data_IF_735473698406
#
_entry.id   IF_735473698406
#
_cell.length_a   1.000
_cell.length_b   1.000
_cell.length_c   1.000
_cell.angle_alpha   90.00
_cell.angle_beta   90.00
_cell.angle_gamma   90.00
#
_symmetry.space_group_name_H-M   'P 1'
#
loop_
_entity.id
_entity.type
_entity.pdbx_description
1 polymer ?
#
# COMPACT_ATOMS: atom_id res chain seq x y z
N UNK A 1 -2.10 -1.93 -1.35
CA UNK A 1 -1.38 -2.64 -0.31
C UNK A 1 0.00 -3.01 -0.95
N UNK A 2 0.52 -3.08 -2.57
CA UNK A 2 1.43 -3.46 -2.97
C UNK A 2 2.10 -2.43 -4.24
N UNK A 3 1.20 -1.23 -4.41
CA UNK A 3 1.53 -0.47 -5.46
C UNK A 3 2.85 0.23 -5.11
N UNK A 4 3.31 0.32 -4.01
CA UNK A 4 4.43 2.13 -3.50
C UNK A 4 5.45 1.24 -4.06
N UNK A 5 5.98 -0.18 -3.54
CA UNK A 5 7.09 -1.06 -3.39
C UNK A 5 7.09 -1.46 -4.96
N UNK A 6 6.13 -1.76 -5.47
CA UNK A 6 6.36 -2.32 -7.14
C UNK A 6 7.01 -1.09 -8.20
N UNK A 7 6.27 0.21 -8.07
CA UNK A 7 6.60 1.09 -9.09
C UNK A 7 8.11 1.40 -8.98
N UNK A 8 8.74 1.05 -7.53
CA UNK A 8 9.82 1.66 -6.48
C UNK A 8 11.24 0.70 -6.88
N UNK A 9 10.98 -0.55 -7.08
CA UNK A 9 11.89 -1.64 -7.17
C UNK A 9 11.64 -2.38 -8.08
N UNK A 10 12.00 -2.72 -9.13
CA UNK A 10 12.16 -3.89 -10.21
C UNK A 10 12.40 -5.21 -9.71
N UNK A 11 13.57 -5.14 -8.78
CA UNK A 11 14.20 -6.60 -7.80
C UNK A 11 12.43 -6.92 -7.28
N UNK A 12 12.07 -6.36 -6.14
CA UNK A 12 10.74 -6.80 -5.40
C UNK A 12 9.76 -7.14 -6.27
N UNK A 13 9.16 -6.55 -7.59
CA UNK A 13 8.73 -6.79 -8.45
C UNK A 13 8.69 -7.93 -9.07
N UNK A 14 9.87 -8.67 -9.30
CA UNK A 14 10.13 -9.68 -9.89
C UNK A 14 10.19 -10.76 -8.94
N UNK A 15 10.59 -10.76 -7.23
CA UNK A 15 11.12 -11.72 -6.52
C UNK A 15 9.07 -12.09 -6.68
N UNK A 16 8.39 -10.56 -6.23
CA UNK A 16 6.60 -10.82 -5.86
C UNK A 16 6.07 -11.58 -7.16
N UNK A 17 6.78 -11.50 -8.32
CA UNK A 17 5.88 -12.36 -9.71
C UNK A 17 6.17 -13.72 -9.71
N UNK A 18 7.03 -14.08 -9.15
CA UNK A 18 8.07 -15.40 -8.96
C UNK A 18 7.06 -16.28 -7.76
N UNK A 19 7.37 -15.76 -6.77
CA UNK A 19 6.67 -16.04 -5.59
C UNK A 19 5.61 -16.30 -5.57
N UNK A 20 4.54 -15.22 -6.43
CA UNK A 20 3.49 -16.16 -6.65
C UNK A 20 2.95 -17.05 -7.33
N UNK A 21 3.67 -17.12 -8.90
CA UNK A 21 4.22 -18.09 -9.70
C UNK A 21 4.07 -19.22 -8.83
N UNK A 22 5.29 -19.42 -7.38
CA UNK A 22 4.98 -20.64 -6.88
C UNK A 22 4.25 -20.77 -6.29
N UNK A 23 3.15 -19.82 -5.50
CA UNK A 23 1.82 -20.24 -4.63
C UNK A 23 0.93 -21.09 -5.68
N UNK A 24 1.01 -20.56 -6.57
CA UNK A 24 -0.04 -20.97 -7.63
C UNK A 24 0.22 -21.88 -8.05
N UNK A 25 1.58 -22.62 -8.53
CA UNK A 25 1.95 -24.39 -9.18
C UNK A 25 2.26 -24.77 -7.40
N UNK A 26 1.87 -24.43 -6.44
CA UNK A 26 1.72 -25.35 -5.43
C UNK A 26 0.59 -25.28 -4.88
N UNK A 27 -0.49 -24.44 -5.04
CA UNK A 27 -1.58 -24.74 -4.83
C UNK A 27 -2.22 -25.50 -6.19
N UNK A 28 -1.99 -26.05 -7.04
CA UNK A 28 -2.58 -26.70 -7.95
C UNK A 28 -1.80 -27.91 -7.57
N UNK A 29 -0.81 -28.14 -7.33
CA UNK A 29 0.13 -29.91 -6.67
C UNK A 29 -0.71 -29.93 -5.57
N UNK A 30 -0.97 -29.12 -4.50
CA UNK A 30 -1.64 -29.71 -3.03
C UNK A 30 -3.22 -30.06 -3.85
N UNK A 31 -4.38 -29.53 -5.02
CA UNK A 31 -5.23 -30.62 -5.64
C UNK A 31 -4.72 -31.51 -5.98
N UNK A 32 -4.01 -31.26 -6.84
CA UNK A 32 -3.38 -32.81 -7.62
C UNK A 32 -3.18 -33.89 -7.13
N UNK A 33 -2.51 -34.02 -5.73
CA UNK A 33 -2.36 -34.68 -4.82
C UNK A 33 -3.59 -35.64 -4.16
N UNK A 34 -5.01 -34.90 -4.14
CA UNK A 34 -5.92 -35.87 -3.96
C UNK A 34 -6.48 -36.83 -5.36
N UNK A 35 -5.60 -37.05 -6.07
CA UNK A 35 -5.79 -38.05 -7.25
C UNK A 35 -4.34 -38.95 -7.19
N UNK A 36 -3.41 -37.98 -7.28
CA UNK A 36 -1.95 -38.77 -7.81
C UNK A 36 -1.10 -38.07 -5.95
N UNK A 37 -1.30 -39.06 -5.23
CA UNK A 37 -0.63 -38.71 -3.97
C UNK A 37 0.89 -38.96 -3.79
N UNK A 38 1.41 -40.10 -4.96
CA UNK A 38 3.09 -40.68 -5.14
C UNK A 38 4.14 -38.80 -5.63
N UNK A 39 3.17 -38.08 -6.13
CA UNK A 39 3.42 -36.35 -5.97
C UNK A 39 3.91 -35.39 -4.74
N UNK A 40 3.38 -35.95 -3.71
CA UNK A 40 4.00 -35.55 -2.59
C UNK A 40 5.53 -34.97 -2.07
N UNK A 41 6.43 -35.74 -1.96
CA UNK A 41 7.79 -35.37 -2.64
C UNK A 41 8.43 -34.31 -3.95
N UNK A 42 7.32 -33.60 -4.29
CA UNK A 42 7.57 -32.60 -5.68
C UNK A 42 7.15 -31.38 -4.66
N UNK A 43 6.33 -31.57 -3.33
CA UNK A 43 6.27 -30.29 -2.43
C UNK A 43 7.65 -29.55 -1.79
N UNK A 44 8.69 -30.60 -1.69
CA UNK A 44 9.72 -29.48 -1.39
C UNK A 44 10.40 -28.94 -2.19
N UNK A 45 10.36 -28.88 -3.39
CA UNK A 45 10.87 -28.24 -4.64
C UNK A 45 9.91 -27.10 -4.46
N UNK A 46 8.70 -27.03 -4.29
CA UNK A 46 7.84 -25.54 -3.92
C UNK A 46 8.01 -25.12 -2.73
N UNK A 47 8.18 -25.62 -1.63
CA UNK A 47 8.65 -25.57 -0.24
C UNK A 47 9.57 -24.28 -0.10
N UNK A 48 10.86 -24.92 -0.92
CA UNK A 48 12.33 -24.32 -0.39
C UNK A 48 12.24 -22.73 -1.29
N UNK A 49 11.72 -22.36 -2.64
CA UNK A 49 11.56 -22.24 -3.83
C UNK A 49 10.63 -20.60 -2.79
N UNK A 50 9.64 -21.37 -2.75
CA UNK A 50 8.73 -20.20 -1.51
C UNK A 50 9.40 -19.60 -0.47
N UNK A 51 9.95 -20.33 0.35
CA UNK A 51 10.98 -19.79 1.42
C UNK A 51 11.77 -19.02 0.99
N UNK A 52 12.35 -19.25 -0.40
CA UNK A 52 13.76 -18.56 -0.19
C UNK A 52 13.00 -16.83 -1.60
N UNK A 53 12.08 -16.68 -2.05
CA UNK A 53 11.81 -15.69 -2.39
C UNK A 53 10.75 -14.53 -1.07
N UNK A 54 9.92 -16.10 -0.34
CA UNK A 54 9.16 -15.29 0.59
C UNK A 54 10.06 -14.38 1.39
N UNK A 55 11.05 -14.80 2.14
CA UNK A 55 12.11 -14.18 2.70
C UNK A 55 12.17 -12.87 1.53
N UNK A 56 13.10 -12.60 0.90
CA UNK A 56 12.95 -11.27 0.20
C UNK A 56 11.97 -10.19 0.15
N UNK A 57 10.56 -10.72 -0.23
CA UNK A 57 9.36 -10.12 0.12
C UNK A 57 9.40 -9.34 1.69
N UNK A 58 9.75 -10.48 2.90
CA UNK A 58 9.33 -9.84 3.31
C UNK A 58 10.07 -9.09 4.32
N UNK A 59 11.46 -9.13 4.11
CA UNK A 59 12.52 -8.14 4.38
C UNK A 59 12.28 -6.72 3.67
N UNK A 60 12.40 -6.93 2.51
CA UNK A 60 12.04 -5.64 1.65
C UNK A 60 10.90 -4.80 2.13
N UNK A 61 9.59 -5.90 2.70
CA UNK A 61 8.37 -4.65 3.17
C UNK A 61 8.86 -4.31 4.37
N UNK A 62 9.44 -5.26 5.28
CA UNK A 62 10.01 -4.56 6.72
C UNK A 62 10.92 -3.34 6.02
N UNK A 63 11.59 -3.54 5.46
CA UNK A 63 12.76 -2.04 5.13
C UNK A 63 11.54 -0.91 4.57
N UNK A 64 10.65 -1.13 3.87
CA UNK A 64 10.36 -0.08 3.44
C UNK A 64 8.85 0.25 4.14
N UNK A 65 8.43 -0.43 5.17
CA UNK A 65 7.68 0.59 6.39
C UNK A 65 8.71 1.27 7.64
N UNK A 66 9.65 1.11 7.51
CA UNK A 66 10.16 1.55 8.80
C UNK A 66 10.61 2.98 8.20
N UNK A 67 11.24 2.86 6.45
CA UNK A 67 10.76 3.91 5.75
C UNK A 67 9.95 4.81 5.58
N UNK A 68 8.67 4.24 5.33
CA UNK A 68 7.45 5.14 5.25
C UNK A 68 7.04 5.71 6.64
N UNK A 69 7.11 5.38 7.83
CA UNK A 69 6.94 5.37 9.09
C UNK A 69 7.84 6.57 9.31
N UNK A 70 8.75 6.74 9.05
CA UNK A 70 9.70 8.19 8.91
C UNK A 70 9.32 9.66 8.27
N UNK A 71 7.90 9.12 7.26
CA UNK A 71 7.91 9.81 6.81
C UNK A 71 6.21 10.51 6.52
N UNK A 72 5.76 8.98 6.97
CA UNK A 72 4.09 9.32 7.36
C UNK A 72 4.11 9.95 8.62
N UNK A 73 4.53 9.81 9.82
CA UNK A 73 4.62 10.79 10.79
C UNK A 73 4.76 12.83 10.67
N UNK A 74 5.70 12.41 10.20
CA UNK A 74 5.48 13.96 9.85
C UNK A 74 4.71 14.79 8.95
N UNK A 75 4.55 14.33 8.00
CA UNK A 75 2.91 14.73 6.95
C UNK A 75 2.10 14.64 8.13
N UNK A 76 1.67 12.98 8.75
CA UNK A 76 0.28 12.90 9.49
C UNK A 76 0.14 14.37 10.56
N UNK A 77 1.43 14.33 11.47
CA UNK A 77 1.68 15.10 12.17
C UNK A 77 1.06 16.89 11.84
N UNK A 78 1.68 17.09 10.77
CA UNK A 78 1.42 18.63 10.02
C UNK A 78 0.02 18.45 9.81
N UNK A 79 -0.52 17.70 9.00
CA UNK A 79 -2.57 16.84 8.68
C UNK A 79 -3.39 17.41 9.81
N UNK A 80 -2.75 17.07 10.79
CA UNK A 80 -3.13 16.74 11.99
C UNK A 80 -2.85 17.88 13.41
N UNK A 81 -2.18 19.22 12.89
CA UNK A 81 -1.44 19.86 13.97
C UNK A 81 -0.91 19.74 15.32
N UNK A 82 0.03 18.42 15.37
CA UNK A 82 0.45 17.88 15.84
C UNK A 82 -0.18 16.84 16.87
N UNK A 83 -1.65 16.74 16.70
CA UNK A 83 -3.12 16.06 18.04
C UNK A 83 -2.44 14.69 17.20
N UNK A 84 -2.37 13.96 16.14
CA UNK A 84 -2.09 12.62 15.89
C UNK A 84 -0.45 12.18 15.91
N UNK A 85 -0.19 10.96 16.14
CA UNK A 85 0.84 10.37 15.92
C UNK A 85 0.41 9.18 14.92
N UNK A 86 0.53 9.03 13.76
CA UNK A 86 0.38 7.75 12.60
C UNK A 86 1.69 7.03 12.77
N UNK A 87 1.59 5.65 13.07
CA UNK A 87 2.63 4.50 13.01
C UNK A 87 1.88 3.75 11.95
N UNK A 88 2.43 3.24 11.19
CA UNK A 88 2.28 1.62 10.28
C UNK A 88 3.22 0.75 10.77
N UNK A 89 2.33 -0.15 11.17
CA UNK A 89 3.12 -2.11 11.58
C UNK A 89 2.78 -2.47 10.50
N UNK A 90 4.18 -3.09 10.30
CA UNK A 90 3.89 -4.41 9.32
C UNK A 90 3.79 -6.26 10.21
N UNK A 91 3.01 -6.28 9.87
CA UNK A 91 2.39 -7.71 10.14
C UNK A 91 2.62 -8.65 9.89
N UNK A 92 3.69 -9.51 9.56
CA UNK A 92 4.34 -10.39 8.81
C UNK A 92 3.55 -12.04 9.50
N UNK A 93 2.58 -12.91 8.07
CA UNK A 93 2.19 -14.02 8.68
C UNK A 93 3.35 -15.29 9.44
N UNK A 94 4.62 -14.46 9.24
CA UNK A 94 5.72 -15.41 10.15
C UNK A 94 7.29 -14.44 9.66
N UNK A 95 8.34 -14.16 10.59
CA UNK A 95 9.55 -13.81 10.54
C UNK A 95 10.34 -14.88 9.22
N UNK A 96 11.14 -13.79 8.34
CA UNK A 96 12.05 -13.98 7.47
C UNK A 96 12.47 -15.78 7.45
N UNK A 97 13.12 -15.49 8.41
CA UNK A 97 13.73 -16.50 9.40
C UNK A 97 13.10 -18.00 9.57
N UNK A 98 11.83 -17.59 10.16
CA UNK A 98 11.00 -18.87 10.02
C UNK A 98 10.23 -19.61 9.35
N UNK A 99 10.02 -18.64 7.93
CA UNK A 99 8.85 -18.54 7.22
C UNK A 99 8.94 -20.55 6.53
N UNK A 100 10.57 -20.72 6.11
CA UNK A 100 10.19 -22.33 5.72
C UNK A 100 9.87 -23.52 6.99
N UNK A 101 10.25 -23.20 8.11
CA UNK A 101 9.86 -24.15 9.13
C UNK A 101 8.23 -24.08 9.51
N UNK A 102 8.16 -23.08 9.17
CA UNK A 102 6.04 -22.62 8.95
C UNK A 102 5.54 -23.12 7.90
N UNK A 103 5.92 -22.90 6.75
CA UNK A 103 5.51 -24.08 5.60
C UNK A 103 5.63 -25.05 5.74
N UNK A 104 6.34 -25.80 6.52
CA UNK A 104 6.61 -27.42 6.34
C UNK A 104 5.89 -27.83 7.25
N UNK A 105 5.66 -27.22 8.24
CA UNK A 105 4.79 -27.45 9.56
C UNK A 105 3.30 -27.14 9.16
N UNK A 106 3.00 -26.29 8.06
CA UNK A 106 1.87 -26.60 7.76
C UNK A 106 0.98 -27.04 6.40
N UNK A 107 2.12 -28.19 6.22
CA UNK A 107 2.05 -29.06 4.82
C UNK A 107 0.70 -30.14 5.15
N UNK A 108 0.25 -30.43 6.52
CA UNK A 108 -0.58 -30.91 6.15
C UNK A 108 -1.77 -30.62 6.47
N UNK A 109 -2.35 -29.53 6.95
CA UNK A 109 -3.20 -28.46 6.68
C UNK A 109 -3.51 -27.97 5.45
N UNK A 110 -2.37 -27.60 4.76
CA UNK A 110 -2.18 -27.03 3.34
C UNK A 110 -2.87 -28.20 2.30
N UNK A 111 -2.42 -29.79 2.53
CA UNK A 111 -2.58 -30.98 1.83
C UNK A 111 -4.65 -30.84 1.80
N UNK A 112 -4.96 -30.66 3.28
CA UNK A 112 -6.45 -31.01 3.26
C UNK A 112 -7.07 -29.80 3.10
N UNK A 113 -7.16 -28.39 3.11
CA UNK A 113 -7.43 -27.38 2.56
C UNK A 113 -6.82 -26.82 1.27
N UNK A 114 -6.36 -27.52 0.42
CA UNK A 114 -5.51 -27.51 -1.16
C UNK A 114 -5.29 -26.35 -1.41
N UNK A 115 -4.85 -25.57 -0.14
CA UNK A 115 -4.70 -24.33 -0.16
C UNK A 115 -2.93 -23.97 0.66
N UNK A 116 -2.47 -23.13 0.05
CA UNK A 116 -1.11 -22.38 0.36
C UNK A 116 -1.54 -21.73 1.97
N UNK A 117 -1.51 -22.04 3.53
CA UNK A 117 -1.84 -20.79 4.37
C UNK A 117 -0.66 -20.08 5.18
N UNK A 118 0.48 -20.59 4.83
CA UNK A 118 1.72 -19.67 5.42
C UNK A 118 2.30 -18.91 4.42
N UNK A 119 2.61 -17.58 4.72
CA UNK A 119 3.92 -17.14 3.77
C UNK A 119 2.77 -15.39 3.66
N UNK A 120 4.09 -14.70 2.74
CA UNK A 120 3.41 -13.38 2.53
C UNK A 120 2.36 -12.52 2.00
N UNK A 121 1.96 -13.45 1.22
CA UNK A 121 0.63 -13.64 0.72
C UNK A 121 -0.14 -13.49 2.12
N UNK A 122 -0.37 -13.65 3.08
CA UNK A 122 -0.79 -13.58 4.81
C UNK A 122 -0.50 -12.67 5.13
N UNK A 123 0.09 -11.48 4.69
CA UNK A 123 0.88 -10.44 5.36
C UNK A 123 -0.38 -9.64 5.84
N UNK A 124 0.04 -8.69 6.71
CA UNK A 124 -1.26 -7.52 7.06
C UNK A 124 -0.24 -6.73 7.39
N UNK A 125 -1.05 -5.05 7.37
CA UNK A 125 -0.55 -4.03 8.06
C UNK A 125 -1.66 -3.60 9.32
N UNK A 126 -1.01 -2.53 10.14
CA UNK A 126 -1.68 -2.42 11.33
C UNK A 126 -1.81 -0.98 11.03
N UNK A 127 -2.28 -0.05 10.90
CA UNK A 127 -2.65 1.08 11.05
C UNK A 127 -2.66 1.96 12.36
N UNK A 128 -2.28 2.37 13.09
CA UNK A 128 -2.14 2.91 14.62
C UNK A 128 -2.20 4.63 14.79
N UNK A 129 -2.84 5.36 15.04
CA UNK A 129 -3.02 6.39 15.41
C UNK A 129 -3.11 6.74 16.93
N UNK A 130 -2.13 7.33 17.74
CA UNK A 130 -1.78 7.70 19.13
C UNK A 130 -2.37 5.79 20.47
N UNK A 131 -1.74 5.12 19.56
CA UNK A 131 -1.60 3.72 19.92
C UNK A 131 -3.19 3.20 19.87
N UNK A 132 -3.94 3.29 18.91
CA UNK A 132 -5.13 2.65 18.34
C UNK A 132 -5.38 2.55 17.48
N UNK A 133 -5.83 1.12 16.90
CA UNK A 133 -5.52 0.79 15.55
C UNK A 133 -7.27 1.24 15.11
N UNK A 134 -6.87 2.50 13.82
CA UNK A 134 -7.52 3.14 13.36
C UNK A 134 -8.92 2.54 12.51
N UNK A 135 -8.46 1.35 11.84
CA UNK A 135 -9.19 0.38 10.79
C UNK A 135 -10.61 0.19 11.87
N UNK A 136 -10.21 -0.09 13.24
CA UNK A 136 -11.16 -0.86 13.95
C UNK A 136 -11.58 0.29 14.71
N UNK A 137 -11.28 1.11 15.44
CA UNK A 137 -11.38 2.29 16.37
C UNK A 137 -11.53 3.68 15.92
N UNK A 138 -10.97 4.02 14.80
CA UNK A 138 -10.50 5.33 14.38
C UNK A 138 -12.21 5.95 13.41
N UNK A 139 -12.63 7.18 13.83
CA UNK A 139 -13.41 8.19 13.25
C UNK A 139 -13.11 7.77 11.92
N UNK A 140 -14.00 7.98 10.96
CA UNK A 140 -14.18 8.23 9.45
C UNK A 140 -13.09 9.38 9.53
N UNK A 141 -13.03 10.65 10.17
CA UNK A 141 -11.87 11.62 9.85
C UNK A 141 -10.50 10.97 10.00
N UNK A 142 -10.49 10.28 10.77
CA UNK A 142 -9.31 9.94 11.24
C UNK A 142 -8.90 9.08 9.90
N UNK A 143 -9.60 8.31 9.63
CA UNK A 143 -9.01 7.14 8.44
C UNK A 143 -8.73 7.56 7.32
N UNK A 144 -9.83 8.76 7.40
CA UNK A 144 -9.50 9.41 5.77
C UNK A 144 -8.62 10.43 5.85
N UNK A 145 -7.82 11.39 6.78
CA UNK A 145 -6.40 11.71 7.11
C UNK A 145 -5.39 10.79 7.07
N UNK A 146 -5.33 9.71 7.84
CA UNK A 146 -4.48 8.60 7.88
C UNK A 146 -4.24 8.30 6.03
N UNK A 147 -5.25 7.71 5.42
CA UNK A 147 -5.15 7.29 4.23
C UNK A 147 -4.36 8.63 3.29
N UNK A 148 -4.91 9.43 3.43
CA UNK A 148 -4.26 10.57 2.52
C UNK A 148 -2.47 10.97 3.42
N UNK A 149 -2.45 11.07 4.56
CA UNK A 149 -0.81 11.03 5.09
C UNK A 149 -0.27 9.64 4.36
N UNK A 150 -0.79 8.50 4.09
CA UNK A 150 0.18 6.96 3.36
C UNK A 150 0.13 7.90 1.87
N UNK A 151 -0.88 8.39 1.63
CA UNK A 151 -0.72 8.77 0.18
C UNK A 151 0.59 9.80 -0.40
N UNK A 152 0.51 10.69 0.75
CA UNK A 152 1.24 11.77 0.46
C UNK A 152 2.74 11.22 0.78
N UNK A 153 2.73 9.79 1.85
CA UNK A 153 4.40 9.38 2.05
C UNK A 153 4.91 9.08 0.89
N UNK A 154 3.63 7.67 -0.06
CA UNK A 154 4.33 7.48 -1.11
C UNK A 154 4.59 8.26 -2.02
N UNK A 155 4.20 9.82 -2.66
CA UNK A 155 4.57 10.47 -3.24
C UNK A 155 6.19 11.39 -2.83
N UNK A 156 6.30 11.55 -1.29
CA UNK A 156 7.99 12.08 -0.94
C UNK A 156 8.57 10.52 -1.20
N UNK A 157 8.45 9.88 -1.07
CA UNK A 157 9.26 8.37 -1.14
C UNK A 157 9.91 8.41 -2.90
N UNK A 158 8.72 7.87 -3.61
CA UNK A 158 8.88 7.80 -4.72
C UNK A 158 9.61 9.21 -5.55
N UNK A 159 9.10 10.35 -5.04
CA UNK A 159 10.34 11.33 -5.81
C UNK A 159 11.62 11.33 -5.54
N UNK A 160 12.12 11.25 -4.01
CA UNK A 160 13.33 11.07 -3.54
C UNK A 160 14.05 9.52 -4.02
N UNK A 161 13.00 8.75 -4.64
CA UNK A 161 14.21 7.77 -5.43
C UNK A 161 13.90 7.16 -6.88
N UNK A 162 13.20 8.35 -7.26
CA UNK A 162 13.34 8.35 -9.01
C UNK A 162 13.71 9.13 -9.24
N UNK A 163 14.15 10.35 -8.81
CA UNK A 163 14.30 11.72 -9.15
C UNK A 163 13.65 12.52 -9.81
N UNK A 164 12.26 11.88 -10.22
CA UNK A 164 11.19 12.33 -11.16
C UNK A 164 9.88 12.88 -10.47
N UNK A 165 9.23 13.21 -10.95
CA UNK A 165 8.08 13.95 -9.75
C UNK A 165 6.92 13.31 -10.84
N UNK A 166 5.90 12.21 -10.18
CA UNK A 166 4.70 11.66 -10.29
C UNK A 166 3.73 13.12 -10.47
N UNK A 167 2.77 12.60 -11.90
CA UNK A 167 1.39 12.83 -12.08
C UNK A 167 0.65 12.13 -11.18
N UNK A 168 0.07 13.33 -10.45
CA UNK A 168 -1.20 13.27 -8.92
C UNK A 168 -2.29 13.35 -9.31
N UNK A 169 -3.39 12.23 -9.45
CA UNK A 169 -4.54 12.50 -9.89
C UNK A 169 -5.20 11.94 -8.25
N UNK A 170 -5.53 13.86 -7.96
CA UNK A 170 -7.09 13.41 -6.64
C UNK A 170 -8.46 13.57 -7.37
N UNK A 171 -8.85 12.64 -7.16
CA UNK A 171 -10.51 12.43 -7.37
C UNK A 171 -11.35 12.58 -5.86
N UNK A 172 -12.23 13.99 -5.72
CA UNK A 172 -12.85 14.74 -4.92
C UNK A 172 -12.42 14.76 -3.35
N UNK A 173 -10.87 14.35 -3.62
CA UNK A 173 -10.61 14.15 -2.26
C UNK A 173 -10.65 15.49 -1.23
N UNK A 174 -10.83 16.65 -1.48
CA UNK A 174 -10.75 18.00 -1.29
C UNK A 174 -12.10 18.88 -0.10
N UNK A 175 -13.49 17.90 -0.96
CA UNK A 175 -14.96 18.07 -0.19
C UNK A 175 -14.77 17.39 0.98
N UNK A 176 -13.68 16.36 1.01
CA UNK A 176 -13.84 15.85 2.61
C UNK A 176 -12.79 15.77 3.74
N UNK A 177 -11.79 17.15 3.19
CA UNK A 177 -11.31 17.81 4.17
C UNK A 177 -11.63 19.38 5.10
N UNK A 178 -11.29 19.35 6.18
CA UNK A 178 -11.47 20.95 6.49
C UNK A 178 -10.40 21.75 5.75
N UNK A 179 -10.89 23.23 5.65
CA UNK A 179 -10.08 24.19 5.23
C UNK A 179 -8.24 24.78 5.72
N UNK A 180 -7.89 23.71 7.01
CA UNK A 180 -6.50 23.52 7.45
C UNK A 180 -6.04 22.35 6.35
N UNK A 181 -6.46 21.34 6.19
CA UNK A 181 -5.95 20.12 5.89
C UNK A 181 -5.87 20.73 4.48
N UNK A 182 -7.27 20.90 3.53
CA UNK A 182 -7.16 21.51 2.28
C UNK A 182 -5.56 22.15 1.94
N UNK A 183 -5.42 23.01 2.86
CA UNK A 183 -4.01 23.56 2.61
C UNK A 183 -3.02 23.08 2.67
N UNK A 184 -2.71 22.06 3.64
CA UNK A 184 -1.60 21.49 3.63
C UNK A 184 -1.21 20.89 2.59
N UNK A 185 -2.51 20.31 1.96
CA UNK A 185 -2.21 19.22 0.91
C UNK A 185 -1.65 19.83 -0.20
N UNK A 186 -2.80 21.58 -0.84
CA UNK A 186 -2.31 21.85 -1.85
C UNK A 186 -0.84 22.53 -1.75
N UNK A 187 -0.31 22.75 -0.75
CA UNK A 187 0.96 23.47 -0.46
C UNK A 187 1.95 21.72 -0.31
N UNK A 188 1.87 21.28 0.06
CA UNK A 188 2.35 19.96 -0.25
C UNK A 188 2.84 19.45 -1.63
N UNK A 189 1.50 19.69 -2.63
CA UNK A 189 1.76 18.95 -3.87
C UNK A 189 1.70 20.46 -5.00
N UNK A 190 2.34 21.65 -4.34
CA UNK A 190 2.42 22.33 -5.49
C UNK A 190 3.82 22.68 -6.42
N UNK A 191 4.59 21.54 -6.25
CA UNK A 191 5.89 20.93 -7.49
C UNK A 191 5.22 19.84 -7.63
N UNK A 192 4.19 19.72 -8.10
CA UNK A 192 3.61 18.26 -8.69
C UNK A 192 2.50 18.58 -10.09
N UNK A 193 2.72 17.96 -10.33
CA UNK A 193 1.70 17.92 -11.67
C UNK A 193 0.25 17.35 -11.46
N UNK A 194 -0.39 17.61 -11.22
CA UNK A 194 -1.97 17.40 -10.01
C UNK A 194 -3.22 17.63 -10.81
N UNK A 195 -3.74 16.65 -11.08
CA UNK A 195 -5.18 16.71 -11.98
C UNK A 195 -6.10 16.59 -10.79
N UNK A 196 -7.16 17.38 -9.96
CA UNK A 196 -7.87 17.31 -9.57
C UNK A 196 -9.71 17.20 -9.74
N UNK A 197 -10.19 16.67 -9.42
CA UNK A 197 -11.65 16.67 -9.85
C UNK A 197 -12.37 17.04 -8.12
N UNK A 198 -13.78 18.01 -8.60
CA UNK A 198 -13.98 18.99 -7.36
C UNK A 198 -15.13 19.17 -7.83
N UNK A 199 -16.57 19.28 -7.10
CA UNK A 199 -17.73 19.62 -7.40
C UNK A 199 -17.71 21.28 -6.66
N UNK A 200 -17.72 22.18 -7.40
CA UNK A 200 -17.79 23.36 -6.61
C UNK A 200 -16.10 24.16 -7.29
N UNK A 201 -16.22 25.56 -7.60
CA UNK A 201 -14.80 25.91 -7.59
C UNK A 201 -14.71 27.07 -6.57
N UNK A 202 -15.60 26.89 -5.71
CA UNK A 202 -15.59 28.64 -4.91
C UNK A 202 -15.01 28.07 -3.92
N UNK A 203 -14.67 27.17 -3.37
CA UNK A 203 -13.54 26.12 -2.38
C UNK A 203 -12.50 26.53 -2.70
N UNK A 204 -12.00 26.84 -4.16
CA UNK A 204 -10.53 26.74 -4.55
C UNK A 204 -10.17 28.39 -4.45
N UNK A 205 -11.05 28.94 -4.88
CA UNK A 205 -11.14 30.68 -5.12
C UNK A 205 -10.07 30.78 -3.96
N UNK A 206 -11.02 30.39 -2.49
CA UNK A 206 -10.53 31.27 -1.26
C UNK A 206 -9.24 31.01 -0.99
N UNK A 207 -8.66 29.91 -1.59
CA UNK A 207 -7.53 29.47 -1.35
C UNK A 207 -6.54 30.41 -2.00
N UNK A 208 -5.68 31.10 -1.77
CA UNK A 208 -4.13 31.21 -3.01
C UNK A 208 -3.12 30.70 -3.60
N UNK A 209 -3.75 29.37 -4.20
CA UNK A 209 -3.69 28.45 -4.83
C UNK A 209 -3.74 28.81 -6.45
N UNK A 210 -2.11 28.73 -6.69
CA UNK A 210 -2.07 29.18 -8.01
C UNK A 210 -2.70 28.09 -9.00
N UNK A 211 -4.06 27.41 -9.63
CA UNK A 211 -4.27 26.93 -10.28
C UNK A 211 -3.91 27.72 -12.08
N UNK A 212 -3.63 26.20 -13.13
CA UNK A 212 -2.83 26.76 -14.24
C UNK A 212 -4.14 26.45 -15.08
N UNK A 213 -4.81 25.34 -15.35
CA UNK A 213 -6.26 25.43 -16.07
C UNK A 213 -7.16 24.71 -15.04
N UNK A 214 -8.46 25.31 -16.04
CA UNK A 214 -9.51 24.70 -14.96
C UNK A 214 -10.17 24.02 -15.90
N UNK A 215 -10.86 23.07 -16.16
CA UNK A 215 -11.49 22.01 -16.76
C UNK A 215 -13.38 22.15 -16.51
N UNK A 216 -14.52 22.59 -17.07
CA UNK A 216 -15.38 22.10 -16.56
C UNK A 216 -16.06 20.85 -17.77
N UNK A 217 -16.73 19.87 -16.20
CA UNK A 217 -17.44 19.38 -17.34
C UNK A 217 -19.25 19.03 -17.16
N UNK A 218 -20.30 19.37 -18.01
CA UNK A 218 -21.32 19.10 -18.24
C UNK A 218 -21.53 18.21 -19.22
N UNK A 219 -22.69 17.28 -18.56
CA UNK A 219 -23.08 16.40 -19.50
C UNK A 219 -22.31 15.18 -20.37
N UNK A 220 -20.87 15.32 -20.11
CA UNK A 220 -19.83 14.67 -20.42
C UNK A 220 -19.00 15.21 -21.40
N UNK A 221 -19.40 16.94 -21.52
CA UNK A 221 -18.86 17.94 -22.47
C UNK A 221 -18.19 18.59 -21.76
N UNK A 222 -16.09 18.57 -22.09
CA UNK A 222 -15.28 18.70 -21.18
C UNK A 222 -15.60 20.80 -21.90
N UNK A 223 -14.84 21.80 -21.41
CA UNK A 223 -15.23 22.81 -21.58
C UNK A 223 -13.94 23.78 -21.19
N UNK A 224 -13.37 24.58 -21.27
CA UNK A 224 -12.21 25.34 -20.24
C UNK A 224 -13.37 26.96 -20.14
N UNK A 225 -13.16 27.35 -18.96
CA UNK A 225 -14.34 28.66 -18.82
C UNK A 225 -13.50 29.47 -19.13
N UNK A 226 -13.81 30.63 -20.03
CA UNK A 226 -13.37 31.38 -20.67
C UNK A 226 -12.62 32.59 -19.16
#
# INVERSE_FOLDING_TARGET
RQMCIRDRDKIYLTDLASYNHIVNQRNKLLKDLSVQPSLKDTLDIWDIQMAEYGRKIIDKRSEFIKELNETVRKIHGNLTGGLEELNVIYEPDCTAEKLESNICANRERDMRMRLTSAGPHRDDLCVMANGIDIRKYGSQGQQRTAALSLKLSEIYIVKRKIKDTPVLLLDDVLSELDSSRQNYLLDSISDIQTLITCTGLDDFISHQFQINKVFQVVQGTVSQPV
#
